data_IF_610452769524
#
_entry.id   IF_610452769524
#
_cell.length_a   1.000
_cell.length_b   1.000
_cell.length_c   1.000
_cell.angle_alpha   90.00
_cell.angle_beta   90.00
_cell.angle_gamma   90.00
#
_symmetry.space_group_name_H-M   'P 1'
#
loop_
_entity.id
_entity.type
_entity.pdbx_description
1 polymer ?
#
# COMPACT_ATOMS: atom_id res chain seq x y z
N UNK A 1 -2.20 -3.48 14.84
CA UNK A 1 -2.81 -4.61 13.41
C UNK A 1 -0.88 -4.93 13.57
N UNK A 2 -0.69 -6.18 13.22
CA UNK A 2 0.81 -7.12 12.60
C UNK A 2 0.24 -7.24 11.44
N UNK A 3 1.31 -7.10 10.22
CA UNK A 3 1.53 -7.47 8.51
C UNK A 3 2.49 -8.25 8.68
N UNK A 4 2.57 -9.10 8.03
CA UNK A 4 3.81 -10.04 7.30
C UNK A 4 3.72 -9.98 5.87
N UNK A 5 4.58 -8.88 5.31
CA UNK A 5 4.64 -9.22 3.66
C UNK A 5 5.28 -11.01 3.60
N UNK A 6 4.66 -11.40 2.56
CA UNK A 6 5.24 -12.84 2.12
C UNK A 6 4.93 -12.67 0.73
N UNK A 7 6.08 -13.11 -0.21
CA UNK A 7 6.17 -13.00 -1.74
C UNK A 7 6.47 -14.60 -1.92
N UNK A 8 5.19 -14.65 -3.28
CA UNK A 8 5.52 -15.93 -3.57
C UNK A 8 4.48 -15.92 -4.66
N UNK A 9 4.57 -17.61 -5.13
CA UNK A 9 4.16 -17.20 -6.97
C UNK A 9 3.13 -18.79 -6.50
N UNK A 10 2.57 -18.62 -8.05
CA UNK A 10 1.01 -19.70 -8.00
C UNK A 10 1.75 -20.70 -8.90
N UNK A 11 1.29 -22.09 -8.79
CA UNK A 11 2.14 -23.12 -9.39
C UNK A 11 0.97 -23.43 -10.70
N UNK A 12 0.70 -24.26 -11.74
CA UNK A 12 0.55 -24.46 -12.96
C UNK A 12 -1.08 -24.63 -12.93
N UNK A 13 -1.96 -24.98 -11.75
CA UNK A 13 -3.11 -25.01 -11.41
C UNK A 13 -3.63 -23.85 -10.97
N UNK A 14 -3.45 -23.01 -10.58
CA UNK A 14 -2.74 -21.42 -9.51
C UNK A 14 -3.03 -21.37 -7.95
N UNK A 15 -2.67 -22.57 -7.76
CA UNK A 15 -2.15 -22.76 -6.47
C UNK A 15 -1.21 -21.91 -5.21
N UNK A 16 -1.05 -21.34 -4.76
CA UNK A 16 -0.15 -20.45 -4.40
C UNK A 16 0.97 -21.71 -3.63
N UNK A 17 2.46 -21.53 -3.78
CA UNK A 17 2.93 -22.28 -3.49
C UNK A 17 3.95 -22.07 -2.59
N UNK A 18 4.34 -22.90 -1.62
CA UNK A 18 4.91 -22.63 -0.30
C UNK A 18 3.67 -21.72 0.54
N UNK A 19 2.66 -22.01 0.69
CA UNK A 19 2.20 -20.50 1.99
C UNK A 19 2.36 -21.44 3.31
N UNK A 20 3.06 -20.67 3.95
CA UNK A 20 3.10 -20.61 5.55
C UNK A 20 1.80 -21.43 6.44
N UNK A 21 1.77 -21.95 7.32
CA UNK A 21 1.05 -22.12 8.46
C UNK A 21 0.94 -21.12 9.11
N UNK A 22 -0.25 -21.14 9.16
CA UNK A 22 -1.18 -20.08 10.04
C UNK A 22 -1.84 -20.66 11.32
N UNK A 23 -1.11 -19.78 12.55
CA UNK A 23 -2.31 -20.33 13.74
C UNK A 23 -3.51 -20.65 14.10
N UNK A 24 -3.79 -22.30 14.51
CA UNK A 24 -5.07 -22.93 14.38
C UNK A 24 -6.03 -21.13 15.10
N UNK A 25 -7.18 -21.26 15.10
CA UNK A 25 -8.21 -20.60 15.32
C UNK A 25 -8.00 -19.13 15.45
N UNK A 26 -7.68 -18.63 14.43
CA UNK A 26 -7.11 -17.36 14.37
C UNK A 26 -7.62 -16.53 13.52
N UNK A 27 -8.73 -15.43 13.28
CA UNK A 27 -9.29 -14.73 12.22
C UNK A 27 -7.75 -14.43 11.78
N UNK A 28 -7.77 -13.58 10.02
CA UNK A 28 -6.40 -13.21 9.55
C UNK A 28 -7.16 -12.54 8.38
N UNK A 29 -6.95 -11.26 7.87
CA UNK A 29 -7.41 -10.64 6.59
C UNK A 29 -6.00 -11.13 5.65
N UNK A 30 -6.57 -11.40 4.41
CA UNK A 30 -5.10 -11.53 3.60
C UNK A 30 -5.06 -10.70 2.58
N UNK A 31 -3.79 -9.94 1.90
CA UNK A 31 -4.32 -9.40 1.05
C UNK A 31 -3.52 -9.65 -0.04
N UNK A 32 -3.95 -9.84 -1.48
CA UNK A 32 -3.28 -10.34 -2.60
C UNK A 32 -2.77 -9.68 -3.49
N UNK A 33 -1.45 -9.69 -3.67
CA UNK A 33 -0.78 -8.67 -5.04
C UNK A 33 -0.39 -9.20 -5.92
N UNK A 34 -0.83 -9.22 -7.14
CA UNK A 34 -0.17 -9.49 -8.50
C UNK A 34 1.02 -8.93 -9.00
N UNK A 35 1.90 -9.21 -8.35
CA UNK A 35 3.43 -8.40 -8.90
C UNK A 35 3.58 -7.91 -10.50
N UNK A 36 3.22 -8.89 -10.88
CA UNK A 36 3.58 -8.42 -12.50
C UNK A 36 2.79 -7.15 -13.32
N UNK A 37 1.23 -7.39 -12.92
CA UNK A 37 0.54 -6.54 -13.14
C UNK A 37 0.31 -5.28 -12.60
N UNK A 38 0.86 -5.34 -11.22
CA UNK A 38 1.39 -4.35 -10.47
C UNK A 38 2.37 -3.35 -11.07
N UNK A 39 3.49 -4.13 -11.74
CA UNK A 39 4.25 -3.68 -12.34
C UNK A 39 4.19 -3.06 -13.77
N UNK A 40 3.27 -3.70 -14.50
CA UNK A 40 2.44 -3.06 -15.48
C UNK A 40 1.55 -1.95 -15.48
N UNK A 41 0.93 -1.72 -14.07
CA UNK A 41 0.08 -0.72 -14.06
C UNK A 41 1.27 0.46 -13.31
N UNK A 42 2.55 0.23 -12.57
CA UNK A 42 3.38 1.11 -12.31
C UNK A 42 4.10 2.02 -13.36
N UNK A 43 4.36 1.33 -14.45
CA UNK A 43 4.92 1.82 -16.00
C UNK A 43 3.48 2.81 -16.85
N UNK A 44 2.35 2.75 -15.77
CA UNK A 44 1.17 3.74 -16.81
C UNK A 44 0.73 4.65 -16.08
N UNK A 45 1.15 5.81 -16.04
CA UNK A 45 1.05 6.98 -15.09
C UNK A 45 1.02 7.15 -13.82
N UNK A 46 2.07 7.09 -13.48
CA UNK A 46 2.38 7.87 -12.55
C UNK A 46 2.12 9.34 -12.77
N UNK A 47 1.15 10.35 -11.77
CA UNK A 47 0.82 11.22 -11.93
C UNK A 47 1.90 12.30 -12.02
N UNK A 48 2.81 12.93 -12.32
CA UNK A 48 3.99 13.49 -12.62
C UNK A 48 3.33 14.91 -12.18
N UNK A 49 3.74 15.90 -11.34
CA UNK A 49 3.62 17.71 -11.72
C UNK A 49 4.25 18.11 -12.79
N UNK A 50 3.46 19.16 -13.28
CA UNK A 50 3.62 19.60 -14.71
C UNK A 50 4.87 20.15 -14.76
N UNK A 51 5.35 20.07 -15.86
CA UNK A 51 7.06 19.86 -15.93
C UNK A 51 7.52 21.03 -15.25
N UNK A 52 6.97 22.25 -15.68
CA UNK A 52 7.43 23.65 -15.35
C UNK A 52 7.87 23.15 -13.39
N UNK A 53 6.75 22.91 -12.79
CA UNK A 53 6.52 22.56 -11.23
C UNK A 53 7.76 21.53 -10.56
N UNK A 54 7.90 20.66 -11.99
CA UNK A 54 9.28 19.31 -11.58
C UNK A 54 10.44 20.22 -10.96
N UNK A 55 10.88 19.69 -9.91
CA UNK A 55 12.01 20.15 -9.36
C UNK A 55 12.19 21.75 -8.55
N UNK A 56 11.08 22.71 -8.59
CA UNK A 56 10.70 23.74 -8.00
C UNK A 56 9.65 23.82 -7.17
N UNK A 57 9.15 22.70 -7.06
CA UNK A 57 8.93 22.39 -5.15
C UNK A 57 9.25 22.22 -4.06
N UNK A 58 9.50 22.82 -3.26
CA UNK A 58 9.84 22.75 -1.77
C UNK A 58 8.48 22.03 -0.90
N UNK A 59 8.84 20.97 -0.44
CA UNK A 59 7.60 20.61 0.67
C UNK A 59 8.59 21.19 1.77
N UNK A 60 7.82 22.37 2.65
CA UNK A 60 8.29 22.99 3.86
C UNK A 60 7.36 22.71 5.17
N UNK A 61 8.03 21.70 5.99
CA UNK A 61 7.71 21.29 7.33
C UNK A 61 6.99 19.86 7.08
N UNK A 62 6.46 19.66 7.98
CA UNK A 62 5.24 18.36 7.73
C UNK A 62 4.20 18.21 7.73
N UNK A 63 4.28 17.82 6.47
CA UNK A 63 2.42 18.32 5.59
C UNK A 63 1.60 17.00 6.22
N UNK A 64 1.56 16.18 6.70
CA UNK A 64 1.29 14.76 7.31
C UNK A 64 0.68 15.04 8.65
N UNK A 65 1.31 16.06 9.83
CA UNK A 65 1.07 16.27 10.98
C UNK A 65 -0.01 17.42 10.47
N UNK A 66 -1.21 16.41 11.63
CA UNK A 66 -2.64 17.06 11.56
C UNK A 66 -2.96 17.61 12.99
N UNK A 67 -3.62 18.71 13.38
CA UNK A 67 -3.93 18.81 14.34
C UNK A 67 -4.41 17.58 15.45
N UNK A 68 -4.41 17.35 16.64
CA UNK A 68 -5.63 15.96 16.79
C UNK A 68 -6.98 16.42 16.55
N UNK A 69 -7.79 15.35 16.47
CA UNK A 69 -9.00 14.71 16.13
C UNK A 69 -9.89 15.54 17.08
N UNK A 70 -9.31 15.85 18.38
CA UNK A 70 -9.98 16.77 19.39
C UNK A 70 -10.40 18.31 18.72
N UNK A 71 -8.91 18.55 18.24
CA UNK A 71 -8.81 19.66 17.40
C UNK A 71 -9.84 20.20 16.55
N UNK A 72 -10.31 19.12 15.73
CA UNK A 72 -11.22 18.97 14.74
C UNK A 72 -12.94 19.23 15.31
N UNK A 73 -13.00 20.37 14.38
CA UNK A 73 -14.41 20.95 14.94
C UNK A 73 -15.61 20.16 14.25
N UNK A 74 -15.44 19.24 14.44
CA UNK A 74 -16.39 18.33 13.73
C UNK A 74 -17.60 18.39 14.87
N UNK A 75 -18.86 17.97 14.21
CA UNK A 75 -20.59 18.09 14.88
C UNK A 75 -20.66 16.65 15.26
N UNK A 76 -20.88 16.45 16.90
CA UNK A 76 -21.11 15.50 17.87
C UNK A 76 -22.12 15.07 17.18
#
# INVERSE_FOLDING_TARGET
MFAKKIITETDHTGKVKNMPLLPPNKQFEIIILDLNETKAIRGKNKREPHPDLKGKVKILGDVINTTSQDMWDLPT
#
